data_IF_569610250540
#
_entry.id   IF_569610250540
#
_cell.length_a   1.000
_cell.length_b   1.000
_cell.length_c   1.000
_cell.angle_alpha   90.00
_cell.angle_beta   90.00
_cell.angle_gamma   90.00
#
_symmetry.space_group_name_H-M   'P 1'
#
loop_
_entity.id
_entity.type
_entity.pdbx_description
1 polymer ?
#
# COMPACT_ATOMS: atom_id res chain seq x y z
N UNK A 1 10.19 17.79 12.51
CA UNK A 1 9.99 16.57 11.40
C UNK A 1 9.51 17.06 10.24
N UNK A 2 9.99 16.34 8.92
CA UNK A 2 9.00 16.46 7.70
C UNK A 2 7.50 15.96 7.68
N UNK A 3 6.66 16.05 7.14
CA UNK A 3 4.90 15.44 7.50
C UNK A 3 5.16 14.22 6.92
N UNK A 4 5.96 14.11 5.61
CA UNK A 4 6.49 12.88 5.33
C UNK A 4 6.99 11.58 6.23
N UNK A 5 8.07 12.21 7.32
CA UNK A 5 8.49 11.45 7.66
C UNK A 5 7.82 11.15 9.46
N UNK A 6 6.57 12.53 9.54
CA UNK A 6 5.57 12.10 10.26
C UNK A 6 4.83 10.79 10.53
N UNK A 7 4.53 10.99 9.22
CA UNK A 7 3.25 9.77 8.59
C UNK A 7 3.85 8.28 8.21
N UNK A 8 5.22 8.28 8.33
CA UNK A 8 6.34 6.98 7.98
C UNK A 8 6.32 6.67 9.55
N UNK A 9 6.35 7.56 10.88
CA UNK A 9 6.86 7.35 11.96
C UNK A 9 5.62 6.69 12.22
N UNK A 10 3.97 7.33 12.09
CA UNK A 10 2.70 6.81 12.78
C UNK A 10 2.59 5.86 12.55
N UNK A 11 2.72 5.52 10.91
CA UNK A 11 2.06 4.68 10.15
C UNK A 11 2.91 3.21 10.88
N UNK A 12 4.28 3.06 11.16
CA UNK A 12 4.77 2.01 11.58
C UNK A 12 4.73 2.01 13.59
N UNK A 13 3.80 2.57 13.72
CA UNK A 13 3.15 2.35 15.53
C UNK A 13 1.73 1.38 15.15
N UNK A 14 2.25 0.70 16.51
CA UNK A 14 0.64 -0.80 16.03
C UNK A 14 -0.62 0.16 16.47
N UNK A 15 -1.60 -0.41 15.91
CA UNK A 15 -2.98 0.19 15.39
C UNK A 15 -3.35 1.40 15.41
N UNK A 16 -1.80 2.13 14.69
CA UNK A 16 -2.53 3.68 13.79
C UNK A 16 -3.12 3.53 12.23
N UNK A 17 -3.91 3.80 12.47
CA UNK A 17 -4.74 3.65 11.21
C UNK A 17 -4.46 5.43 10.55
N UNK A 18 -5.07 5.34 9.06
CA UNK A 18 -5.46 6.26 8.21
C UNK A 18 -6.53 7.33 9.34
N UNK A 19 -7.44 6.85 9.37
CA UNK A 19 -8.70 7.53 10.76
C UNK A 19 -8.04 7.88 11.91
N UNK A 20 -6.82 7.09 12.46
CA UNK A 20 -6.29 7.92 13.27
C UNK A 20 -5.86 8.92 13.09
N UNK A 21 -4.75 8.83 12.31
CA UNK A 21 -3.77 9.97 11.82
C UNK A 21 -4.74 11.53 11.78
N UNK A 22 -6.05 11.28 11.47
CA UNK A 22 -6.66 11.80 10.64
C UNK A 22 -7.51 12.47 12.09
N UNK A 23 -7.70 11.58 12.78
CA UNK A 23 -8.45 12.22 14.15
C UNK A 23 -7.47 12.80 14.82
N UNK A 24 -6.10 12.61 14.81
CA UNK A 24 -5.09 13.45 15.14
C UNK A 24 -4.74 14.94 14.77
N UNK A 25 -4.66 14.76 13.07
CA UNK A 25 -4.53 16.00 12.63
C UNK A 25 -5.76 16.66 13.01
N UNK A 26 -6.67 16.34 13.05
CA UNK A 26 -8.10 17.58 13.62
C UNK A 26 -8.04 17.95 14.47
N UNK A 27 -7.39 17.53 15.34
CA UNK A 27 -7.15 18.30 17.20
C UNK A 27 -5.91 18.57 17.46
N UNK A 28 -4.94 18.75 16.27
CA UNK A 28 -3.69 19.34 16.93
C UNK A 28 -3.32 19.94 15.72
N UNK A 29 -4.29 19.88 14.50
CA UNK A 29 -3.37 20.50 12.69
C UNK A 29 -2.31 19.84 12.67
N UNK A 30 -1.36 20.41 13.33
CA UNK A 30 -0.17 19.19 11.99
C UNK A 30 0.74 18.49 12.52
N UNK A 31 0.48 17.15 12.42
CA UNK A 31 0.92 15.88 12.70
C UNK A 31 2.57 15.61 12.82
N UNK A 32 3.09 16.65 12.18
CA UNK A 32 4.70 16.51 12.09
C UNK A 32 5.04 17.15 13.78
N UNK A 33 4.08 18.18 14.13
CA UNK A 33 4.79 18.92 16.02
C UNK A 33 4.50 17.64 16.75
N UNK A 34 3.80 16.49 16.44
CA UNK A 34 3.23 15.59 17.45
C UNK A 34 5.23 15.30 18.31
N UNK A 35 5.77 15.51 17.48
CA UNK A 35 7.67 14.79 18.14
C UNK A 35 7.80 15.79 19.29
N UNK A 36 7.29 17.38 19.21
CA UNK A 36 7.87 18.31 19.64
C UNK A 36 6.87 18.50 21.08
N UNK A 37 5.65 17.56 20.99
CA UNK A 37 4.81 17.32 22.39
C UNK A 37 5.44 16.94 24.13
N UNK A 38 5.24 17.22 24.52
CA UNK A 38 5.62 16.47 25.65
C UNK A 38 4.52 14.93 26.06
N UNK A 39 5.20 14.08 26.72
CA UNK A 39 4.51 12.90 26.95
C UNK A 39 2.75 13.56 27.42
N UNK A 40 2.34 14.50 28.68
CA UNK A 40 1.47 15.23 28.96
C UNK A 40 0.61 15.56 28.02
N UNK A 41 0.64 16.08 26.90
CA UNK A 41 0.35 17.04 25.75
C UNK A 41 -0.16 15.52 25.13
N UNK A 42 0.82 14.43 24.65
CA UNK A 42 -0.23 13.30 24.14
C UNK A 42 -1.10 12.66 24.86
N UNK A 43 -1.16 12.62 26.13
CA UNK A 43 -1.93 11.91 26.97
C UNK A 43 -3.44 12.70 26.49
N UNK A 44 -3.86 14.18 26.81
CA UNK A 44 -4.49 14.90 26.42
C UNK A 44 -5.46 14.77 25.19
N UNK A 45 -4.67 13.91 24.66
CA UNK A 45 -5.62 13.92 23.06
C UNK A 45 -6.38 12.90 23.14
N UNK A 46 -7.87 14.16 22.90
CA UNK A 46 -9.07 13.16 23.20
C UNK A 46 -10.11 12.24 22.48
N UNK A 47 -9.98 12.02 21.55
CA UNK A 47 -9.90 11.59 20.04
C UNK A 47 -9.48 10.32 19.78
N UNK A 48 -8.40 10.02 20.90
CA UNK A 48 -7.25 8.91 20.29
C UNK A 48 -7.58 8.02 21.83
N UNK A 49 -7.82 6.22 21.82
CA UNK A 49 -7.63 5.73 22.75
C UNK A 49 -6.37 5.03 23.71
N UNK A 50 -6.34 5.55 24.68
CA UNK A 50 -5.07 5.48 25.69
C UNK A 50 -4.01 4.13 25.45
N UNK A 51 -4.09 3.12 24.59
CA UNK A 51 -2.94 2.50 23.95
C UNK A 51 -2.89 3.18 23.14
N UNK A 52 -3.11 3.74 22.18
CA UNK A 52 -2.44 4.45 20.68
C UNK A 52 -1.57 5.51 21.65
N UNK A 53 -2.39 6.05 22.20
CA UNK A 53 -1.24 7.43 23.40
C UNK A 53 0.09 6.90 23.61
N UNK A 54 -0.06 5.89 24.44
CA UNK A 54 1.26 4.87 24.89
C UNK A 54 1.78 4.24 24.10
N UNK A 55 0.96 4.00 22.83
CA UNK A 55 2.78 3.76 21.67
C UNK A 55 3.11 5.01 21.55
N UNK A 56 2.53 5.75 20.75
CA UNK A 56 3.00 7.14 20.22
C UNK A 56 4.00 7.50 20.91
N UNK A 57 4.01 7.50 22.59
CA UNK A 57 4.82 8.29 23.67
C UNK A 57 6.32 7.17 23.52
N UNK A 58 5.73 6.15 23.28
CA UNK A 58 6.91 4.73 23.73
C UNK A 58 7.70 5.11 22.50
N UNK A 59 7.22 5.20 21.27
CA UNK A 59 8.27 5.20 19.68
C UNK A 59 8.50 6.90 19.37
N UNK A 60 8.07 7.95 20.33
CA UNK A 60 8.52 9.20 19.97
C UNK A 60 9.82 9.36 19.68
N UNK A 61 10.57 8.86 18.90
CA UNK A 61 12.10 8.63 18.70
C UNK A 61 12.20 8.82 17.52
N UNK A 62 13.29 9.82 17.09
CA UNK A 62 14.30 10.04 15.99
C UNK A 62 15.10 8.63 15.70
N UNK A 63 15.58 8.26 16.81
CA UNK A 63 15.57 6.83 16.84
C UNK A 63 14.91 5.85 16.35
N UNK A 64 13.91 5.99 15.95
CA UNK A 64 12.91 5.02 15.97
C UNK A 64 12.67 5.02 14.05
N UNK A 65 12.35 6.36 14.20
CA UNK A 65 12.27 6.66 12.46
C UNK A 65 13.33 6.33 11.52
N UNK A 66 14.62 6.39 12.32
CA UNK A 66 15.96 6.25 11.36
C UNK A 66 16.16 4.43 11.50
N UNK A 67 15.91 3.79 12.24
CA UNK A 67 15.53 2.30 12.13
C UNK A 67 14.63 1.64 11.56
N UNK A 68 13.36 2.64 10.77
CA UNK A 68 12.66 1.97 10.08
C UNK A 68 12.93 2.55 9.28
N UNK A 69 13.74 3.77 8.78
CA UNK A 69 14.64 3.72 7.76
C UNK A 69 15.04 2.57 6.66
N UNK A 70 15.87 2.56 7.97
CA UNK A 70 16.95 1.26 7.74
C UNK A 70 16.47 0.42 7.16
N UNK A 71 15.78 -0.19 7.75
CA UNK A 71 15.19 -1.38 7.59
C UNK A 71 14.07 -1.93 5.74
N UNK A 72 13.64 -0.27 5.92
CA UNK A 72 13.15 0.03 4.50
C UNK A 72 13.89 -0.26 3.28
N UNK A 73 15.08 0.48 3.31
CA UNK A 73 16.36 0.73 3.04
C UNK A 73 16.99 -0.42 2.53
N UNK A 74 17.06 -1.43 3.52
CA UNK A 74 17.71 -2.92 3.76
C UNK A 74 16.70 -3.61 2.81
N UNK A 75 15.46 -3.96 2.96
CA UNK A 75 14.18 -4.58 2.30
C UNK A 75 14.27 -4.07 1.02
N UNK A 76 14.70 -3.54 0.35
CA UNK A 76 14.65 -2.32 -0.76
C UNK A 76 13.08 -1.87 -1.24
N UNK A 77 12.90 -1.31 0.10
CA UNK A 77 10.95 -0.81 0.27
C UNK A 77 11.38 0.35 0.01
N UNK A 78 10.65 1.04 -1.07
CA UNK A 78 10.03 2.44 -1.06
C UNK A 78 8.98 2.69 -0.40
N UNK A 79 8.49 4.47 -0.16
CA UNK A 79 7.68 4.83 0.44
C UNK A 79 7.17 6.72 -0.22
N UNK A 80 5.80 6.08 -0.71
CA UNK A 80 5.56 7.25 -0.99
C UNK A 80 4.34 8.32 -0.29
N UNK A 81 4.03 9.28 0.00
CA UNK A 81 3.12 10.13 0.80
C UNK A 81 2.15 10.74 0.09
N UNK A 82 1.52 11.17 0.17
CA UNK A 82 0.21 11.42 -0.65
C UNK A 82 -0.08 12.99 -0.72
N UNK A 83 1.41 14.17 0.00
CA UNK A 83 1.87 15.78 -0.53
C UNK A 83 2.80 15.07 -1.48
N UNK A 84 3.54 13.95 -1.50
CA UNK A 84 4.41 13.90 -2.72
C UNK A 84 3.91 14.18 -3.83
N UNK A 85 4.47 14.90 -4.93
CA UNK A 85 4.23 15.08 -6.14
C UNK A 85 4.21 13.91 -7.14
N UNK A 86 5.03 13.05 -7.25
CA UNK A 86 4.52 11.69 -7.68
C UNK A 86 3.50 10.84 -7.36
N UNK A 87 2.72 11.44 -6.10
CA UNK A 87 1.72 10.19 -5.65
C UNK A 87 0.43 10.20 -6.92
N UNK A 88 0.22 8.83 -6.45
CA UNK A 88 -0.52 8.66 -7.83
C UNK A 88 -1.85 9.19 -7.71
N UNK A 89 -2.38 10.13 -9.13
CA UNK A 89 -3.34 11.03 -9.19
C UNK A 89 -5.15 10.24 -8.96
N UNK A 90 -5.21 9.64 -9.17
CA UNK A 90 -6.11 8.93 -9.19
C UNK A 90 -6.51 8.28 -7.40
N UNK A 91 -5.60 7.83 -7.34
CA UNK A 91 -5.00 7.07 -6.05
C UNK A 91 -5.43 8.27 -4.57
N UNK A 92 -4.85 9.68 -5.38
CA UNK A 92 -5.10 10.33 -4.40
C UNK A 92 -6.70 11.26 -4.24
N UNK A 93 -7.30 10.90 -5.19
CA UNK A 93 -9.10 10.95 -5.11
C UNK A 93 -9.91 10.38 -5.02
N UNK A 94 -9.41 9.10 -4.33
CA UNK A 94 -10.33 8.32 -3.79
C UNK A 94 -11.19 8.46 -2.16
N UNK A 95 -12.44 7.72 -2.25
CA UNK A 95 -12.62 7.82 -0.78
C UNK A 95 -11.44 7.30 0.14
N UNK A 96 -11.11 8.07 1.67
CA UNK A 96 -10.19 7.73 2.28
C UNK A 96 -8.68 7.05 1.70
N UNK A 97 -8.22 8.49 1.02
CA UNK A 97 -6.60 7.91 -0.13
C UNK A 97 -5.77 7.29 1.33
N UNK A 98 -4.96 6.46 0.97
CA UNK A 98 -3.56 6.29 1.84
C UNK A 98 -2.83 7.57 1.70
N UNK A 99 -2.53 7.43 3.30
CA UNK A 99 -1.52 8.94 3.39
C UNK A 99 -0.14 8.63 2.68
N UNK A 100 0.39 7.06 3.17
CA UNK A 100 1.82 6.51 2.78
C UNK A 100 1.25 5.09 2.38
N UNK A 101 2.45 4.76 1.38
CA UNK A 101 2.44 3.71 0.35
C UNK A 101 3.74 2.99 0.73
N UNK A 102 3.81 1.59 0.68
CA UNK A 102 5.23 0.92 0.46
C UNK A 102 4.65 0.47 -1.19
N UNK A 103 6.00 0.47 -1.66
CA UNK A 103 6.07 -0.36 -2.57
C UNK A 103 7.39 -0.37 -3.18
N UNK A 104 7.59 -1.87 -4.50
CA UNK A 104 8.67 -2.36 -5.32
C UNK A 104 8.31 -1.91 -6.44
N UNK A 105 9.23 -1.70 -7.17
CA UNK A 105 8.63 -1.42 -9.09
C UNK A 105 8.63 0.16 -9.37
N UNK A 106 8.13 -0.05 -10.39
CA UNK A 106 8.01 1.17 -10.98
C UNK A 106 6.51 2.32 -10.79
N UNK A 107 6.47 3.10 -10.14
CA UNK A 107 5.61 4.26 -9.39
C UNK A 107 4.89 4.74 -10.42
N UNK A 108 6.05 5.18 -11.59
CA UNK A 108 5.28 6.39 -12.61
C UNK A 108 4.50 5.72 -13.55
N UNK A 109 3.98 4.23 -13.44
CA UNK A 109 3.42 3.62 -14.71
C UNK A 109 1.77 4.09 -14.29
N UNK A 110 1.95 4.44 -12.71
CA UNK A 110 0.35 4.35 -12.69
C UNK A 110 -0.51 6.44 -13.36
N UNK A 111 0.43 7.20 -13.00
CA UNK A 111 0.21 8.55 -13.60
C UNK A 111 0.44 8.51 -15.28
N UNK A 112 1.04 7.58 -15.34
CA UNK A 112 1.45 7.59 -17.02
C UNK A 112 0.43 7.01 -18.19
N UNK A 113 -0.15 6.11 -17.67
CA UNK A 113 -0.93 5.02 -18.53
C UNK A 113 -2.48 5.34 -17.66
N UNK A 114 -2.95 4.15 -18.83
CA UNK A 114 -4.25 4.39 -18.69
C UNK A 114 -4.64 2.91 -17.53
N UNK A 115 -5.04 2.36 -16.48
CA UNK A 115 -5.11 1.65 -15.15
C UNK A 115 -6.77 1.19 -15.59
N UNK A 116 -6.24 -0.02 -15.30
CA UNK A 116 -7.79 -1.35 -15.41
C UNK A 116 -7.67 -2.13 -14.24
N UNK A 117 -8.66 -2.07 -13.39
CA UNK A 117 -8.70 -2.81 -12.47
C UNK A 117 -9.44 -4.32 -13.07
N UNK A 118 -8.93 -5.51 -12.56
CA UNK A 118 -9.33 -6.71 -12.37
C UNK A 118 -9.69 -7.56 -11.72
N UNK A 119 -10.63 -8.32 -11.31
CA UNK A 119 -10.97 -8.75 -9.97
C UNK A 119 -11.96 -9.91 -10.39
N UNK A 120 -11.94 -11.11 -9.32
CA UNK A 120 -13.05 -12.27 -9.69
C UNK A 120 -12.94 -12.92 -8.31
N UNK A 121 -13.57 -14.01 -9.04
CA UNK A 121 -13.33 -15.56 -7.65
C UNK A 121 -12.26 -16.23 -7.44
N UNK A 122 -11.89 -16.68 -6.09
CA UNK A 122 -10.54 -17.05 -5.91
C UNK A 122 -10.50 -18.71 -6.07
N UNK A 123 -11.75 -18.83 -6.75
CA UNK A 123 -12.14 -20.90 -7.15
C UNK A 123 -12.67 -20.48 -8.89
N UNK A 124 -12.27 -19.75 -9.58
CA UNK A 124 -12.70 -19.66 -11.11
C UNK A 124 -12.81 -21.17 -11.80
N UNK A 125 -13.61 -21.17 -12.27
CA UNK A 125 -13.47 -22.65 -13.73
C UNK A 125 -12.34 -22.37 -14.28
N UNK A 126 -12.69 -23.16 -15.20
CA UNK A 126 -11.42 -23.49 -16.56
C UNK A 126 -11.97 -21.85 -17.33
N UNK A 127 -12.83 -22.20 -17.75
CA UNK A 127 -13.44 -20.94 -18.57
C UNK A 127 -12.97 -19.49 -18.22
N UNK A 128 -13.40 -19.32 -16.57
CA UNK A 128 -13.14 -18.27 -16.25
C UNK A 128 -11.84 -17.53 -15.86
N UNK A 129 -10.92 -18.98 -16.13
CA UNK A 129 -9.52 -18.46 -15.94
C UNK A 129 -8.98 -18.30 -17.22
N UNK A 130 -9.38 -18.72 -18.66
CA UNK A 130 -9.23 -18.42 -20.14
C UNK A 130 -9.44 -16.86 -19.85
N UNK A 131 -10.68 -16.76 -20.01
CA UNK A 131 -11.05 -15.34 -20.41
C UNK A 131 -10.12 -14.51 -19.28
N UNK A 132 -9.84 -14.46 -17.86
CA UNK A 132 -8.74 -13.87 -17.11
C UNK A 132 -8.03 -13.26 -17.92
N UNK A 133 -6.83 -14.32 -18.22
CA UNK A 133 -6.20 -14.53 -19.26
C UNK A 133 -5.69 -13.89 -20.45
N UNK A 134 -6.81 -13.74 -21.20
CA UNK A 134 -7.19 -13.36 -22.13
C UNK A 134 -7.53 -12.24 -22.44
N UNK A 135 -8.38 -11.20 -21.98
CA UNK A 135 -9.00 -10.01 -21.73
C UNK A 135 -7.78 -9.39 -21.34
N UNK A 136 -7.34 -9.63 -20.03
CA UNK A 136 -5.91 -9.46 -19.23
C UNK A 136 -4.84 -9.04 -20.61
N UNK A 137 -4.68 -10.06 -21.32
CA UNK A 137 -3.31 -9.67 -22.20
C UNK A 137 -3.81 -9.27 -23.48
N UNK A 138 -5.37 -8.83 -24.25
CA UNK A 138 -5.75 -8.36 -24.76
C UNK A 138 -5.54 -6.21 -24.91
N UNK A 139 -5.98 -6.48 -22.82
CA UNK A 139 -5.72 -4.94 -22.59
C UNK A 139 -4.31 -4.51 -22.63
N UNK A 140 -3.79 -5.59 -22.16
CA UNK A 140 -2.23 -5.15 -21.93
C UNK A 140 -1.17 -5.21 -23.62
N UNK A 141 -2.35 -6.10 -24.83
CA UNK A 141 -1.19 -5.35 -25.67
C UNK A 141 -1.93 -4.28 -26.22
N UNK A 142 -2.88 -3.79 -25.54
CA UNK A 142 -3.22 -1.97 -26.11
C UNK A 142 -2.59 -1.08 -25.14
N UNK A 143 -1.50 -1.50 -24.61
CA UNK A 143 -1.11 -0.54 -23.56
C UNK A 143 -1.30 -0.11 -22.33
N UNK A 144 -2.75 -0.98 -22.07
CA UNK A 144 -3.70 -0.54 -21.00
C UNK A 144 -3.05 -1.51 -19.50
N UNK A 145 -2.55 -0.58 -18.82
CA UNK A 145 -1.87 -1.06 -17.03
C UNK A 145 -3.01 -2.23 -16.27
N UNK A 146 -2.66 -3.27 -15.82
CA UNK A 146 -4.07 -4.13 -15.32
C UNK A 146 -3.44 -3.85 -13.43
N UNK A 147 -4.77 -3.83 -13.04
CA UNK A 147 -4.54 -3.47 -11.26
C UNK A 147 -5.36 -4.46 -10.78
N UNK A 148 -4.62 -5.40 -10.00
CA UNK A 148 -5.11 -6.23 -9.20
C UNK A 148 -4.61 -7.00 -8.01
N UNK A 149 -4.98 -7.61 -7.17
CA UNK A 149 -5.02 -7.98 -6.15
C UNK A 149 -4.14 -8.86 -5.32
N UNK A 150 -3.31 -9.55 -6.51
CA UNK A 150 -2.45 -10.87 -6.41
C UNK A 150 -3.54 -12.06 -5.61
N UNK A 151 -4.54 -11.69 -5.18
CA UNK A 151 -5.50 -12.83 -4.61
C UNK A 151 -4.93 -14.46 -5.49
N UNK A 152 -5.21 -15.25 -4.84
CA UNK A 152 -5.52 -16.70 -5.61
C UNK A 152 -6.81 -16.82 -6.67
N UNK A 153 -6.69 -17.24 -7.80
CA UNK A 153 -7.92 -16.91 -8.80
C UNK A 153 -7.31 -16.04 -9.84
N UNK A 154 -8.73 -15.29 -10.53
CA UNK A 154 -8.99 -14.58 -11.81
C UNK A 154 -7.96 -13.04 -11.20
N UNK A 155 -7.83 -13.08 -10.14
CA UNK A 155 -6.71 -11.67 -9.38
C UNK A 155 -5.02 -12.58 -10.23
N UNK A 156 -4.74 -13.53 -9.75
CA UNK A 156 -3.06 -14.24 -10.80
C UNK A 156 -3.15 -14.15 -11.62
N UNK A 157 -4.18 -14.81 -12.49
CA UNK A 157 -4.73 -15.23 -14.14
C UNK A 157 -4.68 -13.82 -14.36
N UNK A 158 -5.13 -12.79 -14.07
CA UNK A 158 -5.47 -11.42 -14.65
C UNK A 158 -3.82 -11.06 -14.68
N UNK A 159 -3.07 -10.86 -13.31
CA UNK A 159 -1.84 -10.45 -13.63
C UNK A 159 -0.48 -11.35 -14.90
N UNK A 160 -1.20 -12.55 -14.82
CA UNK A 160 -0.32 -13.68 -15.59
C UNK A 160 -0.54 -13.33 -17.06
N UNK A 161 -1.60 -12.65 -17.88
CA UNK A 161 -2.15 -12.32 -18.89
C UNK A 161 -1.57 -11.09 -19.32
N UNK A 162 -1.66 -10.25 -18.42
CA UNK A 162 -1.16 -8.80 -18.61
C UNK A 162 0.56 -8.96 -19.11
N UNK A 163 1.36 -9.62 -18.37
CA UNK A 163 3.03 -10.04 -18.40
C UNK A 163 3.27 -10.11 -20.01
N UNK A 164 2.58 -11.20 -20.49
CA UNK A 164 1.92 -11.25 -21.85
C UNK A 164 1.85 -10.48 -23.22
N UNK A 165 2.06 -9.03 -22.81
CA UNK A 165 1.47 -8.02 -23.36
C UNK A 165 2.74 -6.85 -23.51
N UNK A 166 2.04 -5.72 -23.60
CA UNK A 166 2.94 -4.79 -23.62
C UNK A 166 2.54 -3.57 -22.07
N UNK A 167 1.46 -3.88 -21.63
CA UNK A 167 0.79 -3.02 -20.48
C UNK A 167 1.79 -3.70 -19.70
N UNK A 168 2.03 -2.58 -18.43
CA UNK A 168 2.26 -3.15 -16.82
C UNK A 168 1.40 -3.58 -16.26
N UNK A 169 1.96 -4.55 -15.02
CA UNK A 169 0.64 -5.37 -14.34
C UNK A 169 1.01 -4.75 -12.67
N UNK A 170 -0.02 -4.13 -11.99
CA UNK A 170 0.21 -3.64 -10.59
C UNK A 170 -0.86 -4.33 -9.54
N UNK A 171 0.48 -4.96 -8.94
CA UNK A 171 -0.41 -5.87 -8.03
C UNK A 171 -0.52 -4.95 -6.24
N UNK A 172 -1.80 -4.57 -5.78
CA UNK A 172 -1.86 -4.35 -4.55
C UNK A 172 -1.81 -4.91 -3.68
N UNK A 173 -1.56 -4.87 -2.27
CA UNK A 173 -1.27 -6.28 -1.31
C UNK A 173 -2.21 -5.69 -0.10
N UNK A 174 -2.88 -6.63 0.32
CA UNK A 174 -3.77 -6.78 2.14
C UNK A 174 -2.05 -7.40 2.96
N UNK A 175 -1.02 -7.52 2.69
CA UNK A 175 -0.19 -7.46 3.18
C UNK A 175 1.33 -6.66 2.93
N UNK A 176 2.37 -6.70 3.68
CA UNK A 176 3.60 -5.76 3.29
C UNK A 176 4.30 -6.15 1.94
N UNK A 177 4.87 -5.17 1.27
CA UNK A 177 5.08 -5.63 0.42
C UNK A 177 6.81 -6.39 -0.03
N UNK A 178 7.24 -6.67 1.09
CA UNK A 178 8.08 -7.37 1.52
C UNK A 178 8.11 -8.71 1.66
N UNK A 179 6.70 -9.03 2.16
CA UNK A 179 5.84 -10.42 2.71
C UNK A 179 4.63 -10.23 1.70
N UNK A 180 4.68 -10.76 -0.04
CA UNK A 180 3.18 -10.96 -1.03
C UNK A 180 3.13 -11.81 -0.09
N UNK A 181 1.43 -11.73 0.00
CA UNK A 181 0.21 -12.74 0.59
C UNK A 181 -0.54 -12.54 -0.75
N UNK A 182 -0.92 -14.33 -0.97
CA UNK A 182 -0.66 -15.37 -0.68
C UNK A 182 0.68 -15.87 -0.93
N UNK A 183 1.47 -16.89 -0.40
CA UNK A 183 3.17 -17.18 -0.40
C UNK A 183 3.34 -18.17 -1.81
N UNK A 184 2.10 -18.65 -2.32
CA UNK A 184 2.17 -19.55 -3.83
C UNK A 184 2.17 -18.09 -4.73
N UNK A 185 2.35 -16.77 -4.53
CA UNK A 185 1.90 -15.94 -5.45
C UNK A 185 3.15 -14.84 -5.32
N UNK A 186 4.12 -15.22 -4.42
CA UNK A 186 5.82 -14.82 -4.60
C UNK A 186 6.52 -14.94 -5.87
N UNK A 187 6.41 -15.55 -6.73
CA UNK A 187 7.36 -16.02 -7.85
C UNK A 187 6.27 -15.14 -9.07
N UNK A 188 5.00 -14.58 -8.89
CA UNK A 188 4.75 -13.85 -9.50
C UNK A 188 4.57 -12.56 -8.96
N UNK A 189 4.95 -12.09 -7.74
CA UNK A 189 5.48 -10.40 -7.43
C UNK A 189 6.29 -9.92 -7.95
N UNK A 190 7.20 -11.13 -7.63
CA UNK A 190 8.89 -11.25 -7.98
C UNK A 190 8.56 -10.59 -9.47
N UNK A 191 8.14 -11.75 -10.86
CA UNK A 191 7.47 -11.38 -12.08
C UNK A 191 7.48 -10.07 -12.36
N UNK A 192 6.17 -9.35 -11.56
CA UNK A 192 5.60 -8.60 -11.78
C UNK A 192 6.64 -7.01 -11.52
N UNK A 193 7.59 -7.22 -10.91
CA UNK A 193 8.60 -6.00 -10.64
C UNK A 193 9.47 -6.51 -11.51
N UNK A 194 10.19 -7.17 -12.30
CA UNK A 194 10.98 -7.94 -13.20
C UNK A 194 10.89 -7.48 -14.32
N UNK A 195 9.36 -6.90 -14.73
CA UNK A 195 8.79 -7.01 -16.35
C UNK A 195 8.43 -5.22 -16.07
N UNK A 196 9.12 -4.37 -15.07
CA UNK A 196 8.70 -2.99 -14.69
C UNK A 196 7.47 -2.73 -14.51
N UNK A 197 6.76 -3.31 -13.72
CA UNK A 197 5.36 -3.28 -12.82
C UNK A 197 5.43 -2.84 -11.42
N UNK A 198 4.60 -2.88 -11.11
CA UNK A 198 4.70 -2.74 -9.42
C UNK A 198 3.91 -3.33 -8.43
N UNK A 199 4.17 -3.57 -7.24
CA UNK A 199 3.89 -4.11 -6.21
C UNK A 199 3.61 -2.77 -4.95
N UNK A 200 2.24 -2.69 -4.68
CA UNK A 200 2.34 -2.19 -3.87
C UNK A 200 1.43 -2.24 -2.60
N UNK A 201 1.67 -1.45 -1.38
CA UNK A 201 0.87 -1.71 -0.17
C UNK A 201 0.47 -0.78 1.18
N UNK A 202 -0.83 -0.32 1.74
CA UNK A 202 -0.50 0.68 2.93
C UNK A 202 -0.01 -0.24 4.11
N UNK A 203 0.42 -1.27 4.04
CA UNK A 203 1.11 -2.16 5.35
C UNK A 203 2.61 -1.85 5.11
N UNK A 204 3.26 -1.19 6.10
CA UNK A 204 4.40 -1.58 6.31
C UNK A 204 5.55 -3.11 6.47
N UNK A 205 6.71 -2.89 6.39
CA UNK A 205 7.65 -4.10 6.76
C UNK A 205 6.96 -4.81 8.20
N UNK A 206 7.14 -5.72 8.15
CA UNK A 206 6.60 -6.34 9.77
C UNK A 206 5.41 -6.04 10.44
N UNK A 207 4.38 -5.42 8.89
CA UNK A 207 3.01 -5.38 9.79
C UNK A 207 1.81 -6.52 9.81
N UNK A 208 1.17 -6.51 10.92
CA UNK A 208 0.30 -7.83 11.45
C UNK A 208 -0.47 -8.11 9.91
N UNK A 209 -0.50 -9.45 9.59
CA UNK A 209 -1.94 -9.83 8.35
C UNK A 209 -2.85 -10.21 9.05
N UNK A 210 -3.94 -9.06 8.97
CA UNK A 210 -5.33 -9.96 9.37
C UNK A 210 -6.53 -9.72 7.78
N UNK A 211 -7.63 -10.47 8.36
CA UNK A 211 -8.40 -11.15 7.27
C UNK A 211 -9.12 -9.14 6.55
N UNK A 212 -9.20 -8.44 7.23
CA UNK A 212 -9.79 -7.23 6.94
C UNK A 212 -8.69 -6.27 6.77
N UNK A 213 -7.51 -6.45 6.22
CA UNK A 213 -6.69 -5.79 5.11
C UNK A 213 -6.90 -6.29 3.72
N UNK A 214 -7.59 -7.60 3.68
CA UNK A 214 -7.59 -7.65 2.14
C UNK A 214 -8.91 -6.56 1.78
N UNK A 215 -10.16 -6.99 2.34
CA UNK A 215 -11.10 -5.83 2.21
C UNK A 215 -10.92 -4.43 2.10
N UNK A 216 -10.06 -3.65 3.43
CA UNK A 216 -9.73 -2.05 2.99
C UNK A 216 -8.70 -2.18 1.73
N UNK A 217 -7.93 -2.93 1.56
CA UNK A 217 -6.89 -2.84 0.22
C UNK A 217 -7.70 -2.82 -1.20
N UNK A 218 -9.01 -2.97 -0.76
CA UNK A 218 -9.75 -2.88 -2.47
C UNK A 218 -9.92 -1.72 -2.79
N UNK A 219 -10.07 -0.77 -1.93
CA UNK A 219 -10.59 0.50 -2.51
C UNK A 219 -9.22 1.38 -3.17
N UNK A 220 -8.22 0.52 -3.08
CA UNK A 220 -7.52 1.18 -3.73
C UNK A 220 -7.25 0.29 -5.04
N UNK A 221 -7.80 -1.02 -5.47
CA UNK A 221 -7.71 -1.44 -6.77
C UNK A 221 -8.55 -0.68 -7.50
N UNK A 222 -9.96 -0.03 -6.63
CA UNK A 222 -10.89 0.73 -7.78
C UNK A 222 -10.18 1.21 -8.35
#
# INVERSE_FOLDING_TARGET
>A
MERRDAYLWLKSISGISTKTIEKIKDEIGNVENLMDFSDKEIYTLKNINLNIKENIVKYKSNSYLEKIKEILYRRNVKYICIDDNKYPYDLKNIYNPPLLIFYKGNLDILNNNLNLAMVGSRKPTRYGISCAKNISKQLSDLGINIISGLAIGIDSYSHMGCINGKGNTIAVLGSSVDNPLPKQNINLANKIIEDGGLVLSEYNVDSAVIPSNFSSRNRIIS
#
